data_IF_692564896824
#
_entry.id   IF_692564896824
#
_cell.length_a   1.000
_cell.length_b   1.000
_cell.length_c   1.000
_cell.angle_alpha   90.00
_cell.angle_beta   90.00
_cell.angle_gamma   90.00
#
_symmetry.space_group_name_H-M   'P 1'
#
loop_
_entity.id
_entity.type
_entity.pdbx_description
1 polymer ?
#
# COMPACT_ATOMS: atom_id res chain seq x y z
N UNK A 1 -8.08 -45.98 -0.10
CA UNK A 1 -7.34 -45.15 0.81
C UNK A 1 -6.90 -43.99 0.30
N UNK A 2 -6.31 -43.80 -0.85
CA UNK A 2 -5.60 -42.78 -2.06
C UNK A 2 -6.72 -41.64 -2.00
N UNK A 3 -8.10 -41.79 -2.48
CA UNK A 3 -9.12 -40.11 -2.64
C UNK A 3 -9.30 -40.35 -1.20
N UNK A 4 -9.66 -40.81 -0.37
CA UNK A 4 -9.21 -40.18 1.20
C UNK A 4 -8.60 -38.93 1.77
N UNK A 5 -7.25 -39.49 2.09
CA UNK A 5 -5.83 -38.21 2.18
C UNK A 5 -5.97 -37.18 0.60
N UNK A 6 -6.53 -37.46 -0.50
CA UNK A 6 -6.45 -36.32 -1.30
C UNK A 6 -7.59 -35.67 -0.97
N UNK A 7 -8.47 -35.69 -0.30
CA UNK A 7 -9.90 -34.87 -0.34
C UNK A 7 -9.52 -33.89 0.87
N UNK A 8 -8.67 -34.69 1.74
CA UNK A 8 -7.93 -33.70 3.43
C UNK A 8 -7.49 -33.03 3.19
N UNK A 9 -6.05 -33.49 1.87
CA UNK A 9 -4.96 -32.24 1.18
C UNK A 9 -6.05 -30.97 0.90
N UNK A 10 -6.77 -31.18 -0.15
CA UNK A 10 -7.51 -30.53 -0.99
C UNK A 10 -8.61 -29.30 0.05
N UNK A 11 -8.83 -29.86 1.38
CA UNK A 11 -9.46 -28.59 2.15
C UNK A 11 -8.67 -27.35 2.58
N UNK A 12 -7.42 -27.78 3.02
CA UNK A 12 -6.45 -26.86 3.16
C UNK A 12 -6.06 -25.72 2.10
N UNK A 13 -6.11 -26.07 0.80
CA UNK A 13 -6.26 -25.26 -0.18
C UNK A 13 -7.19 -24.16 -0.44
N UNK A 14 -8.36 -24.14 0.19
CA UNK A 14 -9.57 -23.33 -0.30
C UNK A 14 -9.27 -22.20 1.04
N UNK A 15 -8.39 -21.76 1.46
CA UNK A 15 -8.23 -20.86 2.57
C UNK A 15 -8.57 -19.30 1.79
N UNK A 16 -9.81 -18.53 2.24
CA UNK A 16 -10.15 -17.36 1.76
C UNK A 16 -9.25 -16.49 2.43
N UNK A 17 -8.49 -16.69 3.54
CA UNK A 17 -7.82 -15.78 4.26
C UNK A 17 -6.19 -16.36 4.24
N UNK A 18 -5.44 -15.93 4.10
CA UNK A 18 -3.93 -16.10 4.05
C UNK A 18 -4.12 -14.92 6.05
N UNK A 19 -3.12 -16.29 6.49
CA UNK A 19 -2.99 -15.83 8.02
C UNK A 19 -2.09 -14.55 7.98
N UNK A 20 -2.68 -13.52 9.06
CA UNK A 20 -1.58 -12.76 9.17
C UNK A 20 -0.14 -12.85 9.35
N UNK A 21 0.57 -13.68 10.26
CA UNK A 21 1.84 -14.04 9.68
C UNK A 21 2.58 -14.01 8.32
N UNK A 22 1.56 -14.54 7.40
CA UNK A 22 1.82 -14.55 5.80
C UNK A 22 1.80 -13.32 5.26
N UNK A 23 0.63 -12.51 5.78
CA UNK A 23 0.90 -10.88 5.18
C UNK A 23 1.91 -9.59 5.79
N UNK A 24 2.05 -10.27 6.99
CA UNK A 24 3.21 -9.53 8.12
C UNK A 24 4.51 -9.50 7.75
N UNK A 25 4.97 -10.77 6.80
CA UNK A 25 6.57 -11.01 6.54
C UNK A 25 7.27 -10.15 5.37
N UNK A 26 6.40 -9.68 4.12
CA UNK A 26 6.93 -8.81 3.57
C UNK A 26 6.58 -7.63 3.74
N UNK A 27 5.43 -7.01 4.77
CA UNK A 27 5.16 -5.96 4.42
C UNK A 27 5.77 -4.50 4.94
N UNK A 28 6.17 -3.89 4.20
CA UNK A 28 6.85 -2.50 4.21
C UNK A 28 6.69 -2.58 6.28
N UNK A 29 7.52 -1.86 6.70
CA UNK A 29 7.65 -1.84 8.37
C UNK A 29 7.31 -0.52 8.16
N UNK A 30 5.50 -0.77 8.38
CA UNK A 30 5.26 0.84 8.42
C UNK A 30 5.70 2.11 9.43
N UNK A 31 5.29 3.25 9.34
CA UNK A 31 5.84 4.43 10.05
C UNK A 31 5.69 4.09 12.12
N UNK A 32 6.44 4.16 12.51
CA UNK A 32 6.22 3.79 14.13
C UNK A 32 7.29 4.09 14.92
N UNK A 33 7.71 4.26 16.64
CA UNK A 33 8.39 4.51 17.33
C UNK A 33 9.67 3.78 16.64
N UNK A 34 9.70 2.24 16.61
CA UNK A 34 10.92 1.49 15.86
C UNK A 34 11.16 1.66 14.64
N UNK A 35 10.42 2.53 13.66
CA UNK A 35 11.27 2.59 12.42
C UNK A 35 10.85 3.89 11.70
N UNK A 36 11.43 4.77 12.84
CA UNK A 36 10.87 6.37 12.53
C UNK A 36 11.49 6.25 11.13
N UNK A 37 12.69 5.84 10.20
CA UNK A 37 13.19 6.26 8.60
C UNK A 37 12.25 5.88 7.76
N UNK A 38 10.75 4.87 8.18
CA UNK A 38 9.98 4.51 7.14
C UNK A 38 9.46 5.80 7.50
N UNK A 39 9.10 6.88 8.42
CA UNK A 39 8.12 7.85 8.55
C UNK A 39 8.37 8.81 7.50
N UNK A 40 8.82 8.41 5.96
CA UNK A 40 8.99 9.71 5.09
C UNK A 40 7.54 10.63 5.24
N UNK A 41 7.18 11.89 5.18
CA UNK A 41 6.42 12.43 5.04
C UNK A 41 6.70 12.29 2.73
N UNK A 42 6.04 11.79 2.72
CA UNK A 42 6.01 12.04 1.01
C UNK A 42 6.14 13.21 0.42
N UNK A 43 7.57 13.31 -0.14
CA UNK A 43 8.04 14.75 -1.12
C UNK A 43 6.82 15.31 -1.85
N UNK A 44 6.29 16.09 -1.42
CA UNK A 44 5.46 16.53 -2.70
C UNK A 44 6.25 17.00 -4.01
N UNK A 45 5.87 16.37 -5.13
CA UNK A 45 6.64 16.51 -6.41
C UNK A 45 7.35 17.66 -6.56
N UNK A 46 8.40 17.52 -6.76
CA UNK A 46 9.35 19.29 -7.00
C UNK A 46 8.21 20.29 -7.90
N UNK A 47 8.01 19.40 -9.04
CA UNK A 47 7.11 20.24 -9.72
C UNK A 47 5.86 21.32 -8.80
N UNK A 48 6.53 22.57 -9.22
CA UNK A 48 4.97 22.95 -8.69
C UNK A 48 4.55 23.93 -10.61
N UNK A 49 2.78 23.46 -10.29
CA UNK A 49 1.97 23.65 -11.75
C UNK A 49 1.83 25.48 -11.19
N UNK A 50 2.74 25.93 -12.41
CA UNK A 50 2.44 27.84 -11.82
C UNK A 50 1.05 27.88 -12.52
N UNK A 51 0.45 29.28 -12.09
CA UNK A 51 -0.69 30.03 -12.30
C UNK A 51 -0.92 30.11 -13.83
N UNK A 52 -1.56 29.54 -15.05
CA UNK A 52 -2.26 29.96 -16.38
C UNK A 52 -3.14 30.71 -15.84
N UNK A 53 -3.62 31.87 -17.06
CA UNK A 53 -4.39 32.92 -16.83
C UNK A 53 -5.47 31.96 -16.96
N UNK A 54 -6.23 31.05 -17.85
CA UNK A 54 -7.08 29.86 -17.76
C UNK A 54 -7.70 29.85 -16.09
N UNK A 55 -6.71 29.91 -15.47
CA UNK A 55 -7.20 29.35 -13.74
C UNK A 55 -7.37 30.38 -12.69
N UNK A 56 -7.75 32.03 -13.59
CA UNK A 56 -8.02 33.34 -12.90
C UNK A 56 -7.15 33.53 -11.51
N UNK A 57 -5.97 33.42 -11.71
CA UNK A 57 -5.44 33.06 -10.13
C UNK A 57 -5.45 34.91 -9.96
N UNK A 58 -5.37 35.04 -8.36
CA UNK A 58 -5.26 36.19 -7.72
C UNK A 58 -4.26 37.04 -7.95
N UNK A 59 -4.57 38.27 -8.41
CA UNK A 59 -3.20 38.89 -9.34
C UNK A 59 -3.00 39.31 -10.62
N UNK A 60 -4.15 38.80 -11.66
CA UNK A 60 -4.26 38.77 -13.02
C UNK A 60 -4.68 39.88 -13.30
N UNK A 61 -4.27 41.29 -12.89
CA UNK A 61 -3.89 42.48 -13.53
C UNK A 61 -3.95 42.69 -15.19
N UNK A 62 -5.08 43.01 -15.83
CA UNK A 62 -5.20 42.94 -17.34
C UNK A 62 -3.77 44.05 -18.14
#
# INVERSE_FOLDING_TARGET
MVLLVCTLMAKDANAKLISYGAMGRDGNRGCGPTNPAGCKKQEANKYSRGCKKEFRCRGDKT
#
